data_IF_869572532773
#
_entry.id   IF_869572532773
#
_cell.length_a   1.000
_cell.length_b   1.000
_cell.length_c   1.000
_cell.angle_alpha   90.00
_cell.angle_beta   90.00
_cell.angle_gamma   90.00
#
_symmetry.space_group_name_H-M   'P 1'
#
loop_
_entity.id
_entity.type
_entity.pdbx_description
1 polymer ?
#
# COMPACT_ATOMS: atom_id res chain seq x y z
N UNK A 1 16.25 20.98 5.08
CA UNK A 1 15.93 20.08 5.94
C UNK A 1 14.85 19.10 4.12
N UNK A 2 15.06 18.42 3.79
CA UNK A 2 14.43 17.69 2.86
C UNK A 2 14.09 16.21 3.15
N UNK A 3 12.62 16.37 3.67
CA UNK A 3 11.94 15.18 3.62
C UNK A 3 11.14 14.18 3.05
N UNK A 4 12.24 13.13 2.98
CA UNK A 4 12.12 12.56 2.66
C UNK A 4 11.28 10.90 2.90
N UNK A 5 10.59 10.23 2.19
CA UNK A 5 9.84 9.39 2.14
C UNK A 5 9.77 7.88 1.57
N UNK A 6 9.77 6.52 2.76
CA UNK A 6 10.01 5.81 2.22
C UNK A 6 8.60 4.66 2.24
N UNK A 7 8.23 4.34 0.84
CA UNK A 7 6.93 3.81 0.47
C UNK A 7 7.18 2.44 0.11
N UNK A 8 6.23 1.31 0.66
CA UNK A 8 6.02 -0.13 0.53
C UNK A 8 4.75 -0.39 -0.06
N UNK A 9 4.87 -1.74 -1.09
CA UNK A 9 3.17 -2.21 -0.85
C UNK A 9 3.54 -3.81 -0.54
N UNK A 10 2.93 -4.45 -0.08
CA UNK A 10 3.14 -5.41 0.47
C UNK A 10 1.57 -6.21 0.46
N UNK A 11 1.58 -7.73 -0.39
CA UNK A 11 0.54 -7.87 -0.16
C UNK A 11 0.88 -9.28 0.80
N UNK A 12 -0.04 -9.65 1.81
CA UNK A 12 -0.47 -10.38 2.39
C UNK A 12 -1.05 -11.68 2.40
N UNK A 13 -0.79 -13.26 2.29
CA UNK A 13 -1.68 -13.96 2.33
C UNK A 13 -0.89 -14.94 3.05
N UNK A 14 -2.10 -16.33 3.59
CA UNK A 14 -1.87 -17.35 4.06
C UNK A 14 -0.99 -18.64 3.60
N UNK A 15 0.00 -19.23 4.03
CA UNK A 15 0.36 -20.26 3.24
C UNK A 15 0.72 -21.16 4.94
N UNK A 16 0.48 -22.49 4.59
CA UNK A 16 0.15 -23.82 6.14
C UNK A 16 -0.06 -23.28 7.42
N UNK A 17 -1.15 -21.86 7.15
CA UNK A 17 -1.69 -21.30 8.54
C UNK A 17 -0.85 -20.28 9.17
N UNK A 18 0.31 -19.49 7.86
CA UNK A 18 1.23 -18.43 8.58
C UNK A 18 1.03 -17.57 8.02
N UNK A 19 1.30 -16.39 8.23
CA UNK A 19 0.77 -15.24 7.58
C UNK A 19 2.33 -14.46 6.37
N UNK A 20 1.49 -14.60 5.41
CA UNK A 20 3.49 -14.80 4.82
C UNK A 20 3.32 -13.22 3.76
N UNK A 21 4.10 -12.77 3.88
CA UNK A 21 4.13 -11.14 3.32
C UNK A 21 4.97 -10.91 1.86
N UNK A 22 4.28 -11.03 0.59
CA UNK A 22 5.03 -10.85 -0.60
C UNK A 22 5.15 -9.16 -0.91
N UNK A 23 6.19 -8.97 -1.36
CA UNK A 23 6.51 -7.28 -1.35
C UNK A 23 6.68 -7.09 -3.02
N UNK A 24 5.32 -6.09 -3.01
CA UNK A 24 5.10 -5.62 -4.54
C UNK A 24 5.30 -4.34 -5.02
N UNK A 25 6.21 -3.46 -4.51
CA UNK A 25 7.16 -2.29 -4.76
C UNK A 25 7.51 -1.78 -3.83
N UNK A 26 8.70 -0.97 -3.79
CA UNK A 26 9.23 -0.15 -2.83
C UNK A 26 9.56 1.38 -4.03
N UNK A 27 9.68 2.79 -3.26
CA UNK A 27 9.72 3.82 -3.20
C UNK A 27 10.39 4.85 -2.30
N UNK A 28 11.56 5.42 -2.55
CA UNK A 28 11.93 6.57 -1.77
C UNK A 28 11.84 7.88 -2.54
N UNK A 29 11.04 8.16 -2.19
CA UNK A 29 10.26 9.98 -2.29
C UNK A 29 10.60 10.29 -1.78
N UNK A 30 11.83 11.63 -2.98
CA UNK A 30 11.97 12.67 -2.49
C UNK A 30 11.16 14.13 -2.07
N UNK A 31 9.69 13.40 -2.07
CA UNK A 31 8.87 14.61 -1.45
C UNK A 31 7.72 14.33 -1.17
N UNK A 32 6.70 15.09 -0.67
CA UNK A 32 5.79 14.18 -0.17
C UNK A 32 5.06 13.96 -1.02
N UNK A 33 4.89 14.94 -2.41
CA UNK A 33 3.98 14.83 -3.49
C UNK A 33 4.06 14.03 -4.35
N UNK A 34 5.31 13.16 -4.12
CA UNK A 34 5.57 12.11 -5.05
C UNK A 34 5.72 10.54 -4.29
N UNK A 35 5.78 11.02 -2.70
CA UNK A 35 4.74 9.59 -2.06
C UNK A 35 3.77 9.30 -1.90
N UNK A 36 2.64 10.75 -2.47
CA UNK A 36 1.33 10.64 -2.35
C UNK A 36 0.84 9.94 -3.63
N UNK A 37 1.52 10.66 -4.90
CA UNK A 37 1.30 9.70 -6.22
C UNK A 37 2.14 8.50 -6.30
N UNK A 38 2.84 8.21 -5.99
CA UNK A 38 3.35 6.51 -5.98
C UNK A 38 2.46 6.02 -5.24
N UNK A 39 2.03 6.09 -4.12
CA UNK A 39 0.85 5.48 -3.29
C UNK A 39 -0.38 5.22 -3.90
N UNK A 40 -0.60 6.33 -4.93
CA UNK A 40 -2.19 6.34 -5.69
C UNK A 40 -1.83 4.90 -6.95
N UNK A 41 -0.32 5.52 -7.27
CA UNK A 41 -0.23 4.59 -8.79
C UNK A 41 0.06 3.32 -8.68
N UNK A 42 0.51 3.05 -7.27
CA UNK A 42 0.60 1.71 -7.26
C UNK A 42 -0.67 1.06 -6.54
N UNK A 43 -1.65 1.78 -6.00
CA UNK A 43 -2.79 1.26 -5.56
C UNK A 43 -3.45 0.89 -6.85
N UNK A 44 -3.72 1.90 -8.15
CA UNK A 44 -4.25 1.50 -9.33
C UNK A 44 -3.23 0.12 -9.93
N UNK A 45 -2.30 0.40 -10.20
CA UNK A 45 -1.40 -0.81 -10.49
C UNK A 45 -2.02 -2.12 -9.91
N UNK A 46 -2.48 -2.44 -8.33
CA UNK A 46 -3.04 -3.43 -8.22
C UNK A 46 -4.18 -3.58 -8.82
N UNK A 47 -5.23 -2.98 -8.07
CA UNK A 47 -6.30 -2.30 -8.90
C UNK A 47 -6.88 -3.12 -10.24
N UNK A 48 -5.73 -3.10 -11.39
CA UNK A 48 -6.12 -3.36 -12.69
C UNK A 48 -5.64 -4.66 -12.99
N UNK A 49 -4.48 -5.26 -11.59
CA UNK A 49 -4.05 -6.36 -12.05
C UNK A 49 -5.13 -7.65 -11.55
N UNK A 50 -5.71 -7.06 -10.39
CA UNK A 50 -7.24 -7.77 -10.10
C UNK A 50 -8.19 -7.87 -10.57
N UNK A 51 -8.67 -6.72 -11.10
CA UNK A 51 -9.98 -6.61 -12.17
C UNK A 51 -9.39 -6.21 -13.41
N UNK A 52 -8.93 -7.15 -14.55
CA UNK A 52 -8.54 -6.82 -15.65
C UNK A 52 -9.66 -6.52 -16.47
N UNK A 53 -9.74 -5.72 -17.14
CA UNK A 53 -10.55 -5.52 -18.96
C UNK A 53 -10.94 -7.07 -19.33
N UNK A 54 -11.93 -7.80 -19.60
CA UNK A 54 -12.03 -8.66 -19.89
C UNK A 54 -11.71 -8.77 -21.75
N UNK A 55 -11.67 -7.54 -22.42
CA UNK A 55 -11.18 -7.42 -23.74
C UNK A 55 -9.48 -7.29 -23.64
N UNK A 56 -9.21 -7.26 -22.73
CA UNK A 56 -7.72 -6.60 -22.35
C UNK A 56 -6.45 -7.81 -23.43
N UNK A 57 -6.09 -7.71 -24.39
CA UNK A 57 -5.26 -7.88 -25.02
C UNK A 57 -4.14 -9.13 -24.71
N UNK A 58 -4.06 -9.55 -23.59
CA UNK A 58 -3.12 -9.78 -23.00
C UNK A 58 -3.71 -11.29 -22.11
N UNK A 59 -5.15 -11.43 -22.46
CA UNK A 59 -5.61 -12.62 -21.74
C UNK A 59 -6.42 -13.12 -23.23
N UNK A 60 -5.61 -14.19 -22.96
CA UNK A 60 -7.04 -15.77 -23.66
C UNK A 60 -8.31 -15.59 -23.38
N UNK A 61 -9.36 -15.46 -24.94
CA UNK A 61 -10.49 -15.53 -24.73
C UNK A 61 -11.14 -16.76 -23.56
N UNK A 62 -11.93 -16.14 -22.52
CA UNK A 62 -12.23 -17.55 -21.45
C UNK A 62 -11.49 -17.45 -20.34
N UNK A 63 -10.08 -16.85 -20.09
CA UNK A 63 -9.66 -16.92 -19.24
C UNK A 63 -9.67 -16.51 -17.97
N UNK A 64 -10.55 -15.57 -17.99
CA UNK A 64 -11.22 -14.42 -17.14
C UNK A 64 -12.54 -15.24 -17.02
N UNK A 65 -13.13 -14.97 -15.57
CA UNK A 65 -14.53 -15.30 -14.84
C UNK A 65 -14.44 -13.97 -14.09
N UNK A 66 -15.98 -13.77 -14.30
CA UNK A 66 -16.73 -12.52 -13.13
C UNK A 66 -16.77 -13.49 -11.91
N UNK A 67 -16.61 -12.60 -11.05
CA UNK A 67 -16.38 -12.96 -9.59
C UNK A 67 -17.95 -12.25 -9.04
N UNK A 68 -18.19 -12.80 -8.51
CA UNK A 68 -19.76 -13.14 -7.23
C UNK A 68 -19.37 -11.28 -6.81
N UNK A 69 -20.82 -11.29 -6.72
CA UNK A 69 -21.08 -9.84 -6.21
C UNK A 69 -20.99 -9.66 -4.57
N UNK A 70 -20.89 -10.91 -3.66
CA UNK A 70 -20.73 -10.96 -2.88
C UNK A 70 -19.51 -10.79 -1.90
N UNK A 71 -18.22 -10.83 -3.00
CA UNK A 71 -17.07 -11.16 -2.56
C UNK A 71 -16.34 -9.64 -2.44
N UNK A 72 -15.75 -9.45 -1.51
CA UNK A 72 -15.15 -7.78 -1.39
C UNK A 72 -14.33 -7.29 -2.41
N UNK A 73 -15.22 -6.54 -3.15
CA UNK A 73 -14.33 -5.71 -4.21
C UNK A 73 -12.96 -5.02 -4.05
N UNK A 74 -11.88 -5.31 -3.79
CA UNK A 74 -10.95 -4.93 -3.52
C UNK A 74 -10.02 -3.81 -3.91
N UNK A 75 -10.56 -4.04 -5.89
CA UNK A 75 -10.19 -2.83 -6.77
C UNK A 75 -10.99 -1.59 -6.78
N UNK A 76 -12.46 -2.40 -6.52
CA UNK A 76 -13.13 -0.61 -6.48
C UNK A 76 -12.74 -0.26 -5.38
N UNK A 77 -12.58 -0.43 -4.21
CA UNK A 77 -11.94 0.42 -3.04
C UNK A 77 -10.87 0.87 -3.23
N UNK A 78 -9.84 0.53 -3.75
CA UNK A 78 -8.43 0.60 -3.91
C UNK A 78 -8.69 2.30 -5.42
N UNK A 79 -9.81 2.19 -6.11
CA UNK A 79 -9.77 3.02 -7.16
C UNK A 79 -10.68 3.97 -6.61
N UNK A 80 -11.51 3.95 -5.57
CA UNK A 80 -12.41 4.69 -5.03
C UNK A 80 -11.27 5.37 -3.70
N UNK A 81 -10.87 4.75 -3.01
CA UNK A 81 -9.18 5.65 -2.46
C UNK A 81 -8.61 6.52 -3.20
N UNK A 82 -8.21 6.24 -4.30
CA UNK A 82 -7.52 6.96 -5.69
C UNK A 82 -8.19 8.27 -5.70
N UNK A 83 -9.19 8.21 -5.89
CA UNK A 83 -10.05 9.12 -6.04
C UNK A 83 -10.74 10.68 -5.30
N UNK A 84 -10.63 9.70 -4.31
CA UNK A 84 -10.97 10.58 -3.04
C UNK A 84 -10.22 11.57 -2.12
N UNK A 85 -10.63 12.79 -2.60
CA UNK A 85 -9.68 13.72 -2.58
C UNK A 85 -9.27 14.00 -0.78
N UNK A 86 -10.21 13.50 0.14
CA UNK A 86 -10.41 14.20 1.53
C UNK A 86 -9.51 13.54 2.07
N UNK A 87 -9.39 12.02 1.71
CA UNK A 87 -8.66 11.01 1.94
C UNK A 87 -7.00 11.21 1.71
N UNK A 88 -7.07 11.87 0.29
CA UNK A 88 -5.74 11.93 -0.10
C UNK A 88 -5.44 13.23 0.90
N UNK A 89 -5.63 14.32 1.02
CA UNK A 89 -5.19 15.27 1.75
C UNK A 89 -4.93 14.96 3.52
N UNK A 90 -5.83 14.21 3.72
CA UNK A 90 -5.51 13.52 5.18
C UNK A 90 -4.31 12.60 4.58
N UNK A 91 -4.18 11.91 4.49
CA UNK A 91 -2.69 11.08 4.05
C UNK A 91 -1.66 12.13 4.24
N UNK A 92 -1.79 12.83 3.09
CA UNK A 92 -0.92 13.91 3.45
C UNK A 92 -0.43 15.25 4.61
N UNK A 93 -1.29 15.28 5.09
CA UNK A 93 -1.44 15.90 6.54
C UNK A 93 -0.64 14.67 7.45
N UNK A 94 -0.56 13.79 7.29
CA UNK A 94 -0.47 12.91 8.47
C UNK A 94 1.04 12.64 8.42
N UNK A 95 1.40 12.08 7.01
CA UNK A 95 2.87 12.16 6.47
C UNK A 95 3.49 13.61 6.89
N UNK A 96 3.10 14.37 6.42
CA UNK A 96 3.81 15.57 6.77
C UNK A 96 4.19 16.21 8.49
N UNK A 97 3.16 15.49 9.11
CA UNK A 97 3.73 15.26 10.61
C UNK A 97 4.55 13.86 10.78
N UNK A 98 4.92 13.71 9.96
CA UNK A 98 5.96 12.62 10.62
C UNK A 98 4.98 11.31 10.81
N UNK A 99 4.09 11.35 10.37
CA UNK A 99 3.49 9.42 11.23
C UNK A 99 3.66 8.92 10.19
N UNK A 100 3.80 7.56 10.35
CA UNK A 100 3.45 6.31 9.27
C UNK A 100 1.87 6.05 9.08
N UNK A 101 1.80 6.51 7.62
CA UNK A 101 -0.01 5.95 6.95
C UNK A 101 0.43 4.60 6.83
N UNK A 102 -0.43 3.79 7.20
CA UNK A 102 -1.42 2.48 6.32
C UNK A 102 -2.34 2.38 6.04
N UNK A 103 -2.35 2.32 4.71
CA UNK A 103 -3.76 1.56 4.04
C UNK A 103 -3.73 0.29 3.49
N UNK A 104 -5.13 0.08 4.10
CA UNK A 104 -5.22 -1.99 3.96
C UNK A 104 -6.39 -2.03 3.55
N UNK A 105 -6.40 -3.10 2.29
CA UNK A 105 -7.81 -3.42 2.09
C UNK A 105 -7.45 -4.83 1.44
N UNK A 106 -8.57 -5.49 1.70
CA UNK A 106 -8.19 -7.18 1.82
C UNK A 106 -9.63 -7.74 1.42
N UNK A 107 -9.69 -9.08 0.79
CA UNK A 107 -10.43 -9.97 -0.18
C UNK A 107 -10.52 -11.07 0.65
N UNK A 108 -11.19 -12.45 0.45
CA UNK A 108 -11.17 -13.59 1.21
C UNK A 108 -9.89 -14.71 1.10
N UNK A 109 -8.60 -13.94 0.28
CA UNK A 109 -7.29 -14.51 0.70
C UNK A 109 -6.38 -13.65 0.50
N UNK A 110 -5.97 -12.83 0.19
CA UNK A 110 -4.92 -11.26 0.02
C UNK A 110 -5.45 -9.97 1.15
N UNK A 111 -4.42 -9.85 2.08
CA UNK A 111 -4.92 -8.27 2.03
C UNK A 111 -3.43 -7.41 1.44
N UNK A 112 -3.91 -6.12 0.86
CA UNK A 112 -2.95 -5.52 0.20
C UNK A 112 -2.47 -4.32 1.72
N UNK A 113 -1.83 -3.90 1.57
CA UNK A 113 -1.28 -2.95 2.42
C UNK A 113 -0.12 -2.25 1.24
N UNK A 114 -0.39 -0.58 1.71
CA UNK A 114 0.51 0.28 0.98
C UNK A 114 1.03 0.96 2.36
N UNK A 115 2.13 1.28 2.41
CA UNK A 115 2.92 1.65 3.38
C UNK A 115 4.03 3.02 3.21
N UNK A 116 3.86 3.80 3.83
CA UNK A 116 4.47 4.90 3.77
C UNK A 116 4.68 6.16 4.82
N UNK A 117 5.86 6.34 5.52
CA UNK A 117 6.99 6.67 6.34
C UNK A 117 7.65 7.89 6.02
N UNK A 118 8.07 8.77 6.73
CA UNK A 118 9.07 9.96 7.32
C UNK A 118 10.23 9.52 7.56
N UNK A 119 11.38 9.63 6.51
CA UNK A 119 12.84 9.01 7.08
C UNK A 119 12.95 9.93 8.58
N UNK A 120 12.80 10.96 8.12
CA UNK A 120 13.24 11.58 8.97
C UNK A 120 12.55 11.46 10.77
N UNK A 121 11.31 11.40 10.73
CA UNK A 121 10.81 10.80 11.84
C UNK A 121 11.41 9.30 12.32
N UNK A 122 12.02 8.29 11.61
CA UNK A 122 12.24 6.84 11.73
C UNK A 122 13.37 7.10 11.88
N UNK A 123 14.41 8.25 11.43
CA UNK A 123 15.99 9.01 11.75
C UNK A 123 15.73 9.54 13.47
N UNK A 124 14.98 9.87 13.55
CA UNK A 124 14.73 10.29 15.15
C UNK A 124 14.19 9.27 16.28
N UNK A 125 13.19 8.41 15.54
CA UNK A 125 12.94 7.20 16.62
C UNK A 125 14.26 6.62 17.11
N UNK A 126 14.93 5.87 15.79
CA UNK A 126 16.33 5.60 16.31
C UNK A 126 17.53 6.34 16.91
N UNK A 127 17.19 7.35 16.93
CA UNK A 127 18.23 8.28 17.69
C UNK A 127 17.64 8.47 19.24
N UNK A 128 16.92 8.29 19.54
CA UNK A 128 16.34 8.07 20.77
C UNK A 128 16.99 6.80 21.04
N UNK A 129 17.66 6.98 22.38
CA UNK A 129 18.26 5.23 23.23
C UNK A 129 16.98 4.55 23.22
N UNK A 130 16.89 3.61 22.39
CA UNK A 130 16.23 2.00 22.49
C UNK A 130 17.16 1.44 24.04
N UNK A 131 15.90 1.89 25.41
CA UNK A 131 16.74 0.78 26.58
C UNK A 131 17.13 -0.80 25.79
N UNK A 132 18.57 -0.75 26.02
CA UNK A 132 18.93 -2.02 25.71
C UNK A 132 18.84 -3.00 26.62
N UNK A 133 17.49 -3.40 26.96
CA UNK A 133 17.59 -4.40 28.04
C UNK A 133 18.45 -5.17 27.73
N UNK A 134 19.26 -5.57 28.51
CA UNK A 134 20.51 -6.78 28.79
C UNK A 134 19.51 -8.28 29.15
N UNK A 135 19.60 -9.10 27.67
CA UNK A 135 19.35 -10.23 27.73
C UNK A 135 20.14 -11.21 28.85
N UNK A 136 19.28 -11.31 29.88
CA UNK A 136 19.80 -12.34 30.68
C UNK A 136 19.33 -13.51 31.06
#
# INVERSE_FOLDING_TARGET
MHDEFLCHVTAYGTCAGERIGVPLGTYRAPTLALALWWLRDRAIWIADRLDPQPEAAHFPPGSLAPVADTVPDVPAVLRLWCGDDAQQELVGEQLAAGRLVRIATRDETTEYELLAESVDALRMQRTIPALVLPVG
#
